data_IF_489381683300
#
_entry.id   IF_489381683300
#
_cell.length_a   1.000
_cell.length_b   1.000
_cell.length_c   1.000
_cell.angle_alpha   90.00
_cell.angle_beta   90.00
_cell.angle_gamma   90.00
#
_symmetry.space_group_name_H-M   'P 1'
#
loop_
_entity.id
_entity.type
_entity.pdbx_description
1 polymer ?
#
# COMPACT_ATOMS: atom_id res chain seq x y z
N UNK A 1 7.99 -6.46 -4.57
CA UNK A 1 7.46 -5.07 -4.58
C UNK A 1 8.10 -4.78 -5.69
N UNK A 2 8.03 -3.89 -6.12
CA UNK A 2 8.39 -2.83 -7.77
C UNK A 2 7.77 -1.65 -7.45
N UNK A 3 8.87 -0.48 -7.67
CA UNK A 3 8.51 1.09 -7.53
C UNK A 3 9.15 1.18 -8.71
N UNK A 4 8.42 2.49 -9.37
CA UNK A 4 8.89 2.91 -10.47
C UNK A 4 7.91 4.69 -11.11
N UNK A 5 8.87 5.28 -11.64
CA UNK A 5 8.08 7.17 -12.10
C UNK A 5 7.67 6.76 -13.37
N UNK A 6 7.08 7.81 -14.01
CA UNK A 6 6.62 7.77 -15.05
C UNK A 6 6.10 6.76 -16.10
N UNK A 7 7.15 6.21 -16.77
CA UNK A 7 6.08 5.15 -17.56
C UNK A 7 7.16 3.73 -16.81
N UNK A 8 6.15 3.65 -16.17
CA UNK A 8 7.00 2.33 -15.02
C UNK A 8 6.35 1.35 -15.52
N UNK A 9 7.46 0.25 -15.97
CA UNK A 9 6.76 -1.31 -16.41
C UNK A 9 7.76 -2.22 -16.01
N UNK A 10 8.76 -2.23 -15.10
CA UNK A 10 9.31 -2.85 -14.61
C UNK A 10 8.43 -4.14 -13.52
N UNK A 11 7.49 -3.48 -12.80
CA UNK A 11 6.43 -4.68 -12.18
C UNK A 11 6.09 -5.65 -13.39
N UNK A 12 5.39 -4.89 -14.40
CA UNK A 12 4.79 -5.65 -15.50
C UNK A 12 5.44 -6.59 -15.99
N UNK A 13 6.63 -6.14 -16.05
CA UNK A 13 7.93 -7.48 -16.87
C UNK A 13 8.06 -8.34 -16.09
N UNK A 14 8.28 -7.77 -14.45
CA UNK A 14 8.69 -8.92 -13.53
C UNK A 14 7.34 -10.01 -13.51
N UNK A 15 5.89 -9.16 -13.62
CA UNK A 15 4.84 -10.39 -13.16
C UNK A 15 4.30 -10.97 -14.16
N UNK A 16 4.79 -11.02 -15.35
CA UNK A 16 5.05 -11.61 -16.86
C UNK A 16 5.91 -13.14 -16.68
N UNK A 17 7.10 -13.16 -15.51
CA UNK A 17 7.87 -14.15 -15.30
C UNK A 17 8.07 -14.90 -14.19
N UNK A 18 6.84 -14.75 -13.42
CA UNK A 18 6.47 -14.63 -11.51
C UNK A 18 5.19 -15.33 -11.73
N UNK A 19 4.70 -16.42 -11.02
CA UNK A 19 3.62 -16.65 -10.57
C UNK A 19 3.69 -16.07 -8.68
N UNK A 20 4.37 -15.31 -8.27
CA UNK A 20 4.40 -14.57 -7.03
C UNK A 20 3.34 -13.21 -6.78
N UNK A 21 2.79 -13.12 -6.10
CA UNK A 21 2.37 -11.61 -5.89
C UNK A 21 2.99 -10.58 -6.26
N UNK A 22 2.77 -9.82 -7.41
CA UNK A 22 3.61 -8.58 -7.56
C UNK A 22 3.06 -7.40 -7.36
N UNK A 23 3.57 -6.61 -6.21
CA UNK A 23 2.96 -5.13 -5.97
C UNK A 23 3.72 -3.83 -6.32
N UNK A 24 2.85 -3.50 -7.22
CA UNK A 24 3.73 -2.12 -7.93
C UNK A 24 3.42 -0.90 -7.05
N UNK A 25 4.12 0.09 -6.51
CA UNK A 25 4.66 1.36 -6.36
C UNK A 25 4.34 2.11 -7.16
N UNK A 26 3.37 2.88 -7.50
CA UNK A 26 3.91 4.05 -8.21
C UNK A 26 4.70 5.30 -7.73
N UNK A 27 5.50 6.13 -8.43
CA UNK A 27 6.58 7.07 -7.65
C UNK A 27 6.20 7.99 -8.09
N UNK A 28 5.89 9.61 -7.97
CA UNK A 28 5.32 10.78 -7.73
C UNK A 28 6.46 11.00 -8.75
N UNK A 29 5.47 12.21 -9.74
CA UNK A 29 6.49 12.41 -10.68
C UNK A 29 6.38 13.99 -11.02
N UNK A 30 6.80 14.62 -11.83
CA UNK A 30 5.75 16.32 -11.93
C UNK A 30 4.85 16.35 -13.23
N UNK A 31 3.98 14.98 -13.69
CA UNK A 31 3.49 14.69 -14.52
C UNK A 31 1.56 14.61 -13.89
N UNK A 32 1.16 15.27 -13.43
CA UNK A 32 -0.03 15.31 -13.00
C UNK A 32 0.08 14.64 -11.30
N UNK A 33 0.88 15.04 -10.57
CA UNK A 33 1.30 14.19 -9.22
C UNK A 33 1.33 12.76 -9.19
N UNK A 34 2.04 12.30 -10.28
CA UNK A 34 2.11 10.69 -10.55
C UNK A 34 1.61 9.73 -11.45
N UNK A 35 0.05 10.85 -11.74
CA UNK A 35 -0.57 9.56 -12.57
C UNK A 35 -0.36 9.05 -13.82
N UNK A 36 1.04 9.12 -14.41
CA UNK A 36 1.13 8.36 -15.69
C UNK A 36 2.27 7.15 -15.47
N UNK A 37 2.91 6.96 -13.45
CA UNK A 37 3.35 6.07 -13.13
C UNK A 37 2.33 5.50 -12.59
N UNK A 38 0.88 5.80 -11.98
CA UNK A 38 -0.21 5.05 -11.62
C UNK A 38 -0.53 4.07 -12.54
N UNK A 39 -1.08 4.87 -14.22
CA UNK A 39 -1.79 4.57 -15.16
C UNK A 39 -0.47 3.19 -15.80
N UNK A 40 0.77 3.08 -15.97
CA UNK A 40 1.88 2.35 -16.53
C UNK A 40 1.76 1.15 -15.65
N UNK A 41 1.27 1.30 -14.26
CA UNK A 41 1.93 0.18 -13.25
C UNK A 41 0.50 -0.15 -13.22
N UNK A 42 -0.78 0.00 -12.56
CA UNK A 42 -2.60 -0.26 -12.58
C UNK A 42 -2.73 -1.02 -13.88
N UNK A 43 -2.59 -0.66 -15.51
CA UNK A 43 -3.20 -1.42 -16.23
C UNK A 43 -2.62 -2.17 -16.93
N UNK A 44 -2.79 -3.68 -16.48
CA UNK A 44 -2.03 -4.49 -17.14
C UNK A 44 -2.97 -5.64 -17.76
N UNK A 45 -2.43 -6.40 -19.17
CA UNK A 45 -3.32 -7.21 -19.47
C UNK A 45 -4.01 -8.43 -19.00
N UNK A 46 -5.04 -8.75 -19.34
CA UNK A 46 -5.74 -10.27 -19.06
C UNK A 46 -4.33 -11.23 -18.14
N UNK A 47 -4.68 -11.80 -17.45
CA UNK A 47 -3.65 -12.75 -16.71
C UNK A 47 -2.34 -12.80 -16.53
N UNK A 48 -2.24 -11.27 -16.26
CA UNK A 48 -0.79 -11.12 -15.37
C UNK A 48 -1.31 -9.43 -14.50
N UNK A 49 -1.47 -9.97 -13.75
CA UNK A 49 -2.09 -9.52 -12.76
C UNK A 49 -1.41 -8.59 -11.67
N UNK A 50 -1.09 -6.81 -11.25
CA UNK A 50 -0.43 -6.49 -10.51
C UNK A 50 -1.08 -5.76 -9.16
N UNK A 51 -1.17 -6.18 -8.29
CA UNK A 51 -1.73 -5.15 -7.15
C UNK A 51 -1.04 -3.83 -6.84
N UNK A 52 -1.77 -2.69 -7.17
CA UNK A 52 -0.94 -1.92 -7.04
C UNK A 52 -1.53 -1.05 -5.78
N UNK A 53 -0.90 -0.17 -4.96
CA UNK A 53 -0.89 1.00 -4.25
C UNK A 53 -0.95 2.24 -4.85
N UNK A 54 -1.57 3.26 -4.36
CA UNK A 54 -2.05 4.36 -3.77
C UNK A 54 -0.07 4.83 -4.63
N UNK A 55 -0.12 5.94 -5.12
CA UNK A 55 1.38 7.18 -5.45
C UNK A 55 2.01 7.49 -4.11
N UNK A 56 3.20 7.26 -4.07
CA UNK A 56 3.77 7.16 -3.04
C UNK A 56 3.67 6.30 -1.30
N UNK A 57 3.10 5.28 -1.89
CA UNK A 57 2.21 4.58 -0.61
C UNK A 57 3.36 3.11 -0.36
N UNK A 58 4.43 3.62 -0.45
CA UNK A 58 5.25 2.43 0.03
C UNK A 58 5.27 2.01 1.48
N UNK A 59 4.39 2.64 2.29
CA UNK A 59 3.90 1.79 3.76
C UNK A 59 2.64 0.65 3.51
N UNK A 60 1.96 1.43 2.56
CA UNK A 60 1.00 0.65 2.36
C UNK A 60 0.93 -0.70 1.21
N UNK A 61 2.28 -0.73 0.77
CA UNK A 61 2.93 -1.80 0.08
C UNK A 61 3.46 -2.65 0.58
N UNK A 62 4.18 -2.06 1.92
CA UNK A 62 4.69 -3.17 2.65
C UNK A 62 3.50 -3.95 3.58
N UNK A 63 2.65 -3.28 4.31
CA UNK A 63 1.43 -3.27 4.31
C UNK A 63 0.87 -4.98 3.86
N UNK A 64 0.58 -4.55 2.69
CA UNK A 64 -0.38 -5.15 1.61
C UNK A 64 0.77 -7.06 1.53
N UNK A 65 2.43 -6.34 1.46
CA UNK A 65 2.87 -8.03 1.33
C UNK A 65 2.89 -8.62 3.10
N UNK A 66 2.80 -8.00 3.91
CA UNK A 66 2.55 -8.55 5.09
C UNK A 66 1.24 -9.40 5.06
N UNK A 67 0.13 -8.47 4.46
CA UNK A 67 -1.03 -9.35 4.84
C UNK A 67 -0.69 -10.47 3.66
N UNK A 68 -0.89 -10.76 2.89
CA UNK A 68 -0.17 -11.42 1.64
C UNK A 68 0.89 -12.97 2.35
N UNK A 69 1.66 -12.43 2.84
CA UNK A 69 2.80 -13.02 3.84
C UNK A 69 1.64 -13.87 5.46
N UNK A 70 0.76 -12.96 6.34
CA UNK A 70 0.24 -13.26 7.03
C UNK A 70 -0.77 -14.71 6.88
N UNK A 71 -1.23 -15.14 5.36
CA UNK A 71 -1.99 -16.18 5.41
C UNK A 71 -1.37 -17.01 5.64
N UNK A 72 -0.07 -17.62 5.29
CA UNK A 72 0.54 -18.22 5.61
C UNK A 72 1.52 -18.24 6.86
N UNK A 73 2.00 -17.39 7.25
CA UNK A 73 2.65 -17.11 8.50
C UNK A 73 1.42 -16.75 9.93
N UNK A 74 1.30 -17.49 10.94
CA UNK A 74 0.23 -16.65 11.91
C UNK A 74 1.07 -15.54 12.56
N UNK A 75 2.09 -15.83 13.11
CA UNK A 75 2.83 -14.42 14.09
C UNK A 75 2.80 -13.46 13.29
N UNK A 76 2.80 -12.99 11.72
CA UNK A 76 2.95 -11.93 11.13
C UNK A 76 0.94 -11.44 11.34
N UNK A 77 0.31 -12.28 10.53
CA UNK A 77 -1.11 -11.94 10.82
C UNK A 77 -1.49 -11.66 12.62
N UNK A 78 -1.14 -12.21 13.16
CA UNK A 78 -0.96 -11.44 14.77
C UNK A 78 -0.72 -10.38 14.95
N UNK A 79 0.76 -10.25 14.66
CA UNK A 79 1.45 -8.58 14.37
C UNK A 79 0.25 -7.67 14.00
N UNK A 80 -0.20 -7.77 12.70
CA UNK A 80 -0.87 -7.32 11.61
C UNK A 80 -2.43 -6.77 12.35
N UNK A 81 -2.87 -7.91 13.31
CA UNK A 81 -4.02 -7.55 13.68
C UNK A 81 -3.92 -6.18 15.13
N UNK A 82 -2.58 -6.59 15.89
CA UNK A 82 -2.03 -5.76 16.79
C UNK A 82 -1.78 -3.99 15.69
N UNK A 83 -0.88 -4.28 14.92
CA UNK A 83 -1.09 -2.55 14.33
C UNK A 83 -1.94 -2.01 13.98
N UNK A 84 -3.45 -2.62 13.56
CA UNK A 84 -4.66 -2.30 13.55
C UNK A 84 -4.98 -1.40 14.65
N UNK A 85 -5.02 -2.57 16.03
CA UNK A 85 -5.88 -2.21 17.20
C UNK A 85 -4.86 -1.37 17.86
N UNK A 86 -3.67 -0.91 17.98
CA UNK A 86 -3.30 0.77 17.74
C UNK A 86 -3.22 1.77 16.97
N UNK A 87 -3.87 1.25 15.69
CA UNK A 87 -4.27 2.52 15.12
C UNK A 87 -5.57 3.24 15.72
N UNK A 88 -6.45 2.14 15.91
CA UNK A 88 -7.97 2.38 16.87
C UNK A 88 -7.49 3.17 17.90
N UNK A 89 -6.70 2.85 18.78
CA UNK A 89 -6.04 3.31 19.81
C UNK A 89 -5.84 4.70 19.61
N UNK A 90 -5.21 4.82 19.16
CA UNK A 90 -4.80 6.02 18.36
C UNK A 90 -5.53 6.88 18.20
N UNK A 91 -6.57 6.75 17.24
CA UNK A 91 -7.58 7.42 16.84
C UNK A 91 -8.75 7.82 18.42
N UNK A 92 -8.82 6.74 18.59
CA UNK A 92 -9.85 6.88 20.26
C UNK A 92 -9.35 8.56 21.47
N UNK A 93 -7.38 7.98 21.01
CA UNK A 93 -7.00 8.91 22.13
C UNK A 93 -6.84 10.39 21.76
N UNK A 94 -6.90 10.20 20.41
CA UNK A 94 -6.86 11.87 19.43
C UNK A 94 -8.24 12.64 19.50
N UNK A 95 -9.12 11.79 19.28
CA UNK A 95 -10.91 12.09 19.78
C UNK A 95 -11.15 12.52 21.18
N UNK A 96 -10.37 11.88 21.99
CA UNK A 96 -10.79 11.97 23.42
C UNK A 96 -10.41 13.46 23.80
N UNK A 97 -8.72 13.81 23.43
CA UNK A 97 -8.02 14.68 23.60
C UNK A 97 -8.44 15.98 22.58
N UNK A 98 -9.23 15.69 21.53
CA UNK A 98 -10.41 16.93 20.88
C UNK A 98 -11.44 16.95 21.67
N UNK A 99 -11.93 16.39 22.05
CA UNK A 99 -13.47 16.44 22.80
C UNK A 99 -12.97 17.07 24.67
N UNK A 100 -12.19 16.54 24.77
CA UNK A 100 -11.32 17.57 25.93
C UNK A 100 -11.44 18.99 25.69
N UNK A 101 -10.21 19.28 24.95
CA UNK A 101 -9.91 20.47 24.22
C UNK A 101 -11.46 21.61 24.16
N UNK A 102 -12.56 20.99 23.57
CA UNK A 102 -13.55 21.58 23.06
C UNK A 102 -14.08 21.74 24.21
N UNK A 103 -14.13 21.33 25.21
CA UNK A 103 -15.15 21.17 26.87
C UNK A 103 -14.40 22.68 27.64
N UNK A 104 -13.24 22.64 27.09
CA UNK A 104 -12.48 23.97 28.15
C UNK A 104 -12.90 25.01 27.30
N UNK A 105 -13.41 25.14 25.81
CA UNK A 105 -13.87 26.67 25.64
C UNK A 105 -14.68 27.18 25.99
#
# INVERSE_FOLDING_TARGET
MCAGGKAAHLGGVIAAYTTLPVIGLPVKTDMMGGLDSLLSIVQMPSGIPVATVGVNGGENAGLLALQILGIRYPEIAHKLKEFKKQMAQKINADDAALQEELKNL
#
